data_IF_336714514827
#
_entry.id   IF_336714514827
#
_cell.length_a   1.000
_cell.length_b   1.000
_cell.length_c   1.000
_cell.angle_alpha   90.00
_cell.angle_beta   90.00
_cell.angle_gamma   90.00
#
_symmetry.space_group_name_H-M   'P 1'
#
loop_
_entity.id
_entity.type
_entity.pdbx_description
1 polymer ?
#
# COMPACT_ATOMS: atom_id res chain seq x y z
N UNK A 1 -13.64 -3.01 -11.78
CA UNK A 1 -12.50 -3.65 -11.17
C UNK A 1 -12.39 -3.68 -9.79
N UNK A 2 -12.75 -4.44 -8.77
CA UNK A 2 -12.98 -4.53 -7.63
C UNK A 2 -11.26 -5.18 -7.04
N UNK A 3 -10.34 -4.52 -6.14
CA UNK A 3 -8.93 -4.94 -6.20
C UNK A 3 -9.19 -5.41 -4.23
N UNK A 4 -9.71 -4.64 -3.46
CA UNK A 4 -10.19 -5.17 -1.84
C UNK A 4 -11.17 -4.87 -1.52
N UNK A 5 -11.71 -5.25 0.08
CA UNK A 5 -12.88 -4.74 0.14
C UNK A 5 -12.44 -3.87 1.51
N UNK A 6 -13.09 -2.72 1.56
CA UNK A 6 -12.57 -1.41 1.98
C UNK A 6 -12.41 -1.90 3.78
N UNK A 7 -13.05 -2.28 4.38
CA UNK A 7 -12.37 -3.06 5.76
C UNK A 7 -11.61 -4.54 5.90
N UNK A 8 -11.06 -4.71 5.20
CA UNK A 8 -10.12 -5.35 5.05
C UNK A 8 -8.73 -4.29 4.81
N UNK A 9 -8.18 -2.78 4.39
CA UNK A 9 -7.38 -2.05 4.53
C UNK A 9 -7.21 -1.49 5.82
N UNK A 10 -6.63 -1.93 7.23
CA UNK A 10 -5.92 -1.40 8.30
C UNK A 10 -5.36 -0.06 8.55
N UNK A 11 -5.60 0.97 9.09
CA UNK A 11 -5.23 2.22 9.22
C UNK A 11 -3.39 1.84 9.34
N UNK A 12 -2.14 2.72 8.53
CA UNK A 12 -1.38 2.60 8.48
C UNK A 12 -0.47 1.44 8.19
N UNK A 13 -1.22 0.00 7.89
CA UNK A 13 -0.98 -0.97 7.21
C UNK A 13 -0.65 -0.97 5.97
N UNK A 14 0.57 -1.74 5.46
CA UNK A 14 0.29 -2.36 3.65
C UNK A 14 -0.75 -3.20 3.72
N UNK A 15 -1.32 -2.78 2.73
CA UNK A 15 -2.09 -4.32 2.18
C UNK A 15 -1.86 -4.26 0.31
N UNK A 16 -1.26 -5.44 0.51
CA UNK A 16 -0.92 -5.56 -1.01
C UNK A 16 -1.63 -6.37 -1.79
N UNK A 17 -1.74 -6.30 -2.97
CA UNK A 17 -2.07 -6.63 -4.13
C UNK A 17 -1.74 -7.00 -5.54
N UNK A 18 -2.07 -7.57 -6.22
CA UNK A 18 -1.20 -7.55 -7.73
C UNK A 18 -2.78 -7.06 -8.73
N UNK A 19 -2.32 -6.28 -9.31
CA UNK A 19 -3.48 -5.68 -10.41
C UNK A 19 -2.68 -5.50 -11.86
N UNK A 20 -3.39 -5.91 -12.75
CA UNK A 20 -2.40 -5.92 -14.13
C UNK A 20 -1.17 -6.25 -14.55
N UNK A 21 -0.97 -7.15 -13.64
CA UNK A 21 0.75 -8.39 -13.22
C UNK A 21 1.68 -6.77 -12.83
N UNK A 22 1.15 -5.53 -11.82
CA UNK A 22 1.65 -4.54 -11.40
C UNK A 22 1.51 -5.21 -9.38
N UNK A 23 2.71 -5.17 -8.57
CA UNK A 23 2.27 -5.02 -7.25
C UNK A 23 2.64 -4.09 -7.08
N UNK A 24 1.03 -3.80 -6.34
CA UNK A 24 0.62 -2.45 -5.79
C UNK A 24 0.41 -2.98 -4.19
N UNK A 25 0.52 -1.89 -3.17
CA UNK A 25 -0.15 -1.75 -2.13
C UNK A 25 -1.12 -0.50 -1.96
N UNK A 26 -1.67 -0.95 -1.03
CA UNK A 26 -2.94 0.04 -0.64
C UNK A 26 -2.46 0.43 0.84
N UNK A 27 -2.55 1.72 1.06
CA UNK A 27 -2.51 2.42 2.57
C UNK A 27 -3.29 3.31 3.14
N UNK A 28 -3.89 3.13 3.90
CA UNK A 28 -4.78 4.08 4.42
C UNK A 28 -4.16 4.53 5.80
N UNK A 29 -4.06 6.13 5.41
CA UNK A 29 -3.92 7.06 6.46
C UNK A 29 -4.21 8.80 6.76
N UNK A 30 -5.00 8.60 7.81
CA UNK A 30 -6.04 9.35 8.28
C UNK A 30 -7.47 9.39 7.26
N UNK A 31 -7.95 8.16 7.33
CA UNK A 31 -8.81 7.49 6.88
C UNK A 31 -9.03 7.31 4.83
N UNK A 32 -8.07 8.42 4.53
CA UNK A 32 -7.43 8.40 3.42
C UNK A 32 -7.06 6.73 2.50
N UNK A 33 -8.22 6.53 1.36
CA UNK A 33 -6.91 5.31 1.00
C UNK A 33 -5.63 5.89 -0.02
N UNK A 34 -4.41 5.18 -0.24
CA UNK A 34 -3.50 5.64 -1.22
C UNK A 34 -3.24 4.36 -1.59
N UNK A 35 -2.99 4.27 -3.42
CA UNK A 35 -2.26 3.22 -4.08
C UNK A 35 -1.20 3.50 -4.47
N UNK A 36 0.10 2.73 -4.39
CA UNK A 36 1.31 3.12 -4.29
C UNK A 36 2.23 1.64 -5.19
N UNK A 37 2.89 1.88 -6.36
CA UNK A 37 4.21 0.17 -6.37
C UNK A 37 4.42 -0.44 -5.22
N UNK A 38 4.34 -1.01 -5.23
CA UNK A 38 4.87 -2.21 -3.93
C UNK A 38 6.47 -2.24 -3.98
N UNK A 39 7.36 -1.38 -4.70
CA UNK A 39 8.42 -1.44 -4.97
C UNK A 39 9.20 -0.34 -4.75
N UNK A 40 10.26 -0.20 -3.87
CA UNK A 40 10.97 1.14 -3.45
C UNK A 40 11.81 1.34 -4.75
N UNK A 41 12.06 2.34 -5.48
CA UNK A 41 12.50 3.22 -6.15
C UNK A 41 14.10 3.12 -6.23
N UNK A 42 14.29 3.06 -4.74
CA UNK A 42 15.72 2.93 -4.47
C UNK A 42 16.44 1.33 -4.34
N UNK A 43 15.71 0.31 -3.87
CA UNK A 43 16.81 -1.01 -4.05
C UNK A 43 15.87 -2.07 -4.17
N UNK A 44 14.40 -1.77 -4.52
CA UNK A 44 13.06 -3.11 -5.02
C UNK A 44 12.24 -3.58 -3.92
N UNK A 45 12.53 -3.05 -2.68
CA UNK A 45 12.09 -3.68 -1.74
C UNK A 45 10.91 -3.23 -1.62
N UNK A 46 9.92 -4.14 -1.10
CA UNK A 46 8.20 -4.69 -0.72
C UNK A 46 8.61 -3.21 0.13
N UNK A 47 7.27 -2.25 -0.18
CA UNK A 47 7.02 -1.07 0.33
C UNK A 47 6.10 -1.33 1.31
N UNK A 48 5.20 -2.84 1.20
CA UNK A 48 4.28 -3.06 2.33
C UNK A 48 4.81 -3.55 3.67
N UNK A 49 6.08 -3.77 3.48
CA UNK A 49 7.39 -4.34 4.68
C UNK A 49 7.55 -3.31 5.72
N UNK A 50 7.34 -1.96 5.10
CA UNK A 50 8.05 -0.59 5.90
C UNK A 50 6.77 -0.17 7.01
N UNK A 51 6.82 1.35 7.50
CA UNK A 51 5.78 1.49 8.23
C UNK A 51 4.96 3.12 7.36
N UNK A 52 3.71 3.07 7.83
CA UNK A 52 3.51 4.70 7.60
C UNK A 52 3.72 5.59 8.66
N UNK A 53 4.08 6.90 8.34
CA UNK A 53 4.33 7.83 9.16
C UNK A 53 4.06 9.42 9.16
N UNK A 54 3.95 9.80 9.57
CA UNK A 54 3.87 11.21 9.56
C UNK A 54 5.47 11.73 8.95
N UNK A 55 5.44 12.78 8.04
CA UNK A 55 6.94 13.21 7.79
C UNK A 55 7.11 14.82 8.60
N UNK A 56 8.27 14.87 9.55
CA UNK A 56 8.34 15.67 10.00
C UNK A 56 8.80 17.17 8.68
#
# INVERSE_FOLDING_TARGET
MEVAKNGNIKENKGHTLQGNGKKIVLLRHRGRLFALKNTCSHQGAPLSHGFVQQGR
#
